data_IF_861684166444
#
_entry.id   IF_861684166444
#
_cell.length_a   1.000
_cell.length_b   1.000
_cell.length_c   1.000
_cell.angle_alpha   90.00
_cell.angle_beta   90.00
_cell.angle_gamma   90.00
#
_symmetry.space_group_name_H-M   'P 1'
#
loop_
_entity.id
_entity.type
_entity.pdbx_description
1 polymer ?
#
# COMPACT_ATOMS: atom_id res chain seq x y z
N UNK A 1 -11.81 0.77 4.77
CA UNK A 1 -11.82 0.27 3.38
C UNK A 1 -10.66 -0.56 3.31
N UNK A 2 -10.55 -1.64 2.82
CA UNK A 2 -9.14 -2.51 2.19
C UNK A 2 -8.50 -1.67 1.16
N UNK A 3 -7.69 -1.13 2.08
CA UNK A 3 -6.30 -0.80 0.52
C UNK A 3 -5.48 -1.68 0.06
N UNK A 4 -5.76 -2.16 -1.04
CA UNK A 4 -5.08 -3.46 -2.19
C UNK A 4 -4.35 -2.26 -3.32
N UNK A 5 -3.23 -2.21 -3.52
CA UNK A 5 -2.05 -1.63 -5.06
C UNK A 5 -1.30 -2.78 -5.00
N UNK A 6 -0.87 -2.29 -6.53
CA UNK A 6 0.33 -2.59 -6.44
C UNK A 6 1.72 -2.63 -6.20
N UNK A 7 2.79 -3.44 -6.00
CA UNK A 7 4.20 -3.23 -5.62
C UNK A 7 4.79 -1.99 -5.44
N UNK A 8 4.64 -1.85 -6.96
CA UNK A 8 4.84 -0.83 -8.17
C UNK A 8 4.95 0.74 -7.44
N UNK A 9 3.41 0.64 -6.80
CA UNK A 9 3.04 2.11 -5.75
C UNK A 9 3.87 2.88 -4.80
N UNK A 10 4.92 1.94 -4.70
CA UNK A 10 5.74 2.52 -2.72
C UNK A 10 6.85 3.27 -4.33
N UNK A 11 7.32 2.94 -5.45
CA UNK A 11 8.44 3.47 -6.31
C UNK A 11 7.41 5.65 -6.69
N UNK A 12 6.20 5.35 -7.12
CA UNK A 12 5.57 6.31 -8.10
C UNK A 12 4.78 7.32 -6.68
N UNK A 13 4.02 6.38 -5.83
CA UNK A 13 3.29 6.77 -4.70
C UNK A 13 3.18 7.24 -3.89
N UNK A 14 4.97 6.96 -3.51
CA UNK A 14 5.19 6.39 -2.04
C UNK A 14 4.21 7.67 -0.71
N UNK A 15 4.63 9.05 -1.35
CA UNK A 15 4.18 9.95 -0.28
C UNK A 15 2.23 9.93 -0.32
N UNK A 16 1.52 9.46 -1.01
CA UNK A 16 0.15 9.53 -0.63
C UNK A 16 -0.19 7.98 0.13
N UNK A 17 0.59 7.12 -0.38
CA UNK A 17 0.57 5.51 0.55
C UNK A 17 0.94 5.82 2.02
N UNK A 18 2.41 6.53 2.19
CA UNK A 18 3.12 7.43 3.32
C UNK A 18 1.37 8.04 4.18
N UNK A 19 0.92 8.94 3.59
CA UNK A 19 -0.22 9.85 4.20
C UNK A 19 -1.03 8.61 4.50
N UNK A 20 -1.63 7.94 3.99
CA UNK A 20 -2.61 6.73 4.23
C UNK A 20 -2.74 5.61 5.11
N UNK A 21 -1.22 5.17 5.57
CA UNK A 21 -1.09 4.76 6.77
C UNK A 21 -1.34 5.64 7.98
N UNK A 22 0.19 6.28 8.10
CA UNK A 22 -0.30 7.58 9.43
C UNK A 22 -1.44 7.98 9.77
N UNK A 23 -2.17 8.56 9.03
CA UNK A 23 -3.49 9.29 8.90
C UNK A 23 -4.77 8.71 9.59
N UNK A 24 -4.73 7.20 8.84
CA UNK A 24 -5.77 6.07 9.01
C UNK A 24 -5.43 4.71 9.93
N UNK A 25 -4.29 4.85 10.32
CA UNK A 25 -3.81 3.84 10.47
C UNK A 25 -4.00 2.36 10.44
N UNK A 26 -4.38 2.55 9.07
CA UNK A 26 -4.96 0.93 8.37
C UNK A 26 -3.70 0.84 7.54
N UNK A 27 -3.65 -0.20 7.31
CA UNK A 27 -2.61 -1.29 6.66
C UNK A 27 -2.84 -1.21 4.70
N UNK A 28 -1.96 -0.53 4.40
CA UNK A 28 -1.84 -1.24 2.40
C UNK A 28 -1.22 -2.49 2.50
N UNK A 29 -2.14 -3.15 1.76
CA UNK A 29 -1.71 -4.35 1.06
C UNK A 29 -1.19 -4.57 -0.43
N UNK A 30 -0.02 -5.09 -0.80
CA UNK A 30 0.59 -4.73 -1.92
C UNK A 30 0.52 -6.37 -2.62
N UNK A 31 0.32 -5.91 -3.72
CA UNK A 31 0.58 -7.23 -4.81
C UNK A 31 1.38 -7.50 -5.51
N UNK A 32 1.86 -8.34 -6.14
CA UNK A 32 2.37 -8.47 -7.49
C UNK A 32 2.33 -9.79 -7.89
N UNK A 33 1.95 -9.17 -9.68
CA UNK A 33 1.57 -10.11 -10.45
C UNK A 33 0.30 -10.56 -10.01
N UNK A 34 -0.83 -10.01 -9.34
CA UNK A 34 -2.19 -9.93 -8.76
C UNK A 34 -2.15 -11.20 -7.70
N UNK A 35 -1.04 -11.64 -7.21
CA UNK A 35 -0.52 -12.03 -5.94
C UNK A 35 -0.06 -11.04 -4.63
N UNK A 36 -0.64 -11.72 -3.14
CA UNK A 36 -0.27 -10.75 -1.92
C UNK A 36 1.22 -10.92 -1.71
N UNK A 37 1.69 -9.46 -1.38
CA UNK A 37 3.20 -9.48 -1.48
C UNK A 37 3.84 -9.23 -0.52
N UNK A 38 2.94 -7.69 0.17
CA UNK A 38 3.50 -7.23 1.50
C UNK A 38 2.43 -6.14 1.96
N UNK A 39 2.57 -6.45 3.24
CA UNK A 39 1.87 -5.49 4.08
C UNK A 39 2.59 -4.00 4.40
N UNK A 40 2.06 -2.98 4.19
CA UNK A 40 2.47 -1.40 4.90
C UNK A 40 1.92 -0.96 6.00
N UNK A 41 2.55 -0.42 7.13
CA UNK A 41 1.26 0.38 8.25
C UNK A 41 2.34 1.33 9.00
#
# INVERSE_FOLDING_TARGET
MLQIRPVSDLRNNFADISKIVHETAQPVFLTKNGYGDMVVM
#
